data_IF_123018186987
#
_entry.id   IF_123018186987
#
_cell.length_a   1.000
_cell.length_b   1.000
_cell.length_c   1.000
_cell.angle_alpha   90.00
_cell.angle_beta   90.00
_cell.angle_gamma   90.00
#
_symmetry.space_group_name_H-M   'P 1'
#
loop_
_entity.id
_entity.type
_entity.pdbx_description
1 polymer ?
#
# COMPACT_ATOMS: atom_id res chain seq x y z
N UNK A 1 -8.02 4.29 46.95
CA UNK A 1 -7.44 3.03 46.02
C UNK A 1 -7.09 4.25 44.74
N UNK A 2 -5.69 3.97 45.28
CA UNK A 2 -4.74 4.96 43.70
C UNK A 2 -4.87 4.34 42.60
N UNK A 3 -4.96 4.66 41.05
CA UNK A 3 -4.23 4.14 40.15
C UNK A 3 -2.85 4.12 40.07
N UNK A 4 -2.17 3.28 39.57
CA UNK A 4 -0.90 2.97 39.69
C UNK A 4 -0.63 4.24 38.20
N UNK A 5 0.72 4.91 38.36
CA UNK A 5 1.13 5.68 36.75
C UNK A 5 0.94 4.62 35.74
N UNK A 6 0.47 5.03 34.49
CA UNK A 6 0.74 4.37 32.96
C UNK A 6 1.82 4.57 32.52
N UNK A 7 2.45 3.19 32.50
CA UNK A 7 3.77 3.43 31.72
C UNK A 7 3.94 4.30 30.66
N UNK A 8 4.85 5.40 30.76
CA UNK A 8 5.06 6.42 29.62
C UNK A 8 5.85 5.79 28.43
N UNK A 9 5.66 4.82 27.56
CA UNK A 9 5.80 4.18 26.39
C UNK A 9 6.55 5.24 25.77
N UNK A 10 7.58 5.33 25.93
CA UNK A 10 9.01 5.69 24.95
C UNK A 10 7.73 6.15 23.63
N UNK A 11 8.51 7.86 23.72
CA UNK A 11 8.22 8.41 22.58
C UNK A 11 8.69 7.92 21.69
N UNK A 12 7.73 7.34 19.97
CA UNK A 12 8.47 7.03 18.93
C UNK A 12 9.02 7.77 18.49
N UNK A 13 10.50 7.50 18.09
CA UNK A 13 11.91 8.07 17.50
C UNK A 13 11.23 9.22 16.74
N UNK A 14 11.44 10.62 16.72
CA UNK A 14 11.91 11.79 16.15
C UNK A 14 13.22 11.08 14.79
N UNK A 15 12.39 10.20 13.92
CA UNK A 15 13.04 10.23 12.82
C UNK A 15 11.87 11.10 12.04
N UNK A 16 12.76 11.73 11.07
CA UNK A 16 11.63 12.14 10.14
C UNK A 16 11.01 11.32 9.36
N UNK A 17 9.77 10.80 9.29
CA UNK A 17 8.79 10.25 8.76
C UNK A 17 8.40 10.94 7.77
N UNK A 18 8.46 11.01 6.58
CA UNK A 18 8.20 11.88 5.22
C UNK A 18 6.43 11.89 5.38
N UNK A 19 5.89 13.04 5.17
CA UNK A 19 4.63 12.63 5.39
C UNK A 19 3.75 11.78 4.28
N UNK A 20 3.87 10.80 4.63
CA UNK A 20 3.22 9.83 4.08
C UNK A 20 1.65 9.44 5.15
N UNK A 21 0.82 10.52 4.15
CA UNK A 21 -0.52 10.04 4.41
C UNK A 21 -0.88 8.89 3.52
N UNK A 22 -1.90 7.65 4.68
CA UNK A 22 -2.37 6.74 3.91
C UNK A 22 -3.84 7.15 3.91
N UNK A 23 -4.51 7.21 2.66
CA UNK A 23 -5.79 7.37 1.89
C UNK A 23 -6.71 5.97 1.49
N UNK A 24 -7.88 5.64 1.95
CA UNK A 24 -8.64 4.96 1.55
C UNK A 24 -9.00 5.45 -0.31
N UNK A 25 -8.40 6.48 -0.65
CA UNK A 25 -9.22 7.30 -2.25
C UNK A 25 -8.07 6.43 -3.13
N UNK A 26 -8.52 6.38 -4.18
CA UNK A 26 -7.46 6.31 -5.25
C UNK A 26 -7.71 7.04 -6.08
N UNK A 27 -6.29 7.83 -6.91
CA UNK A 27 -6.74 9.15 -7.84
C UNK A 27 -7.02 8.44 -8.97
N UNK A 28 -7.95 9.13 -9.48
CA UNK A 28 -8.45 9.06 -11.30
C UNK A 28 -7.46 8.11 -12.11
N UNK A 29 -6.38 8.67 -12.05
CA UNK A 29 -4.92 7.89 -13.32
C UNK A 29 -3.86 7.66 -12.02
N UNK A 30 -3.43 6.27 -11.94
CA UNK A 30 -2.28 5.99 -11.78
C UNK A 30 -1.42 5.75 -12.59
N UNK A 31 0.28 6.52 -12.43
CA UNK A 31 0.96 6.50 -13.21
C UNK A 31 1.76 5.26 -13.25
N UNK A 32 1.87 4.57 -14.12
CA UNK A 32 2.28 3.08 -14.31
C UNK A 32 3.26 2.93 -15.45
N UNK A 33 4.55 2.31 -15.19
CA UNK A 33 5.53 2.22 -16.30
C UNK A 33 5.61 1.25 -17.14
N UNK A 34 6.24 1.21 -18.22
CA UNK A 34 6.18 -0.23 -18.94
C UNK A 34 7.06 -1.44 -18.57
N UNK A 35 8.17 -0.86 -17.54
CA UNK A 35 8.13 -2.18 -17.35
C UNK A 35 7.70 -2.84 -15.91
N UNK A 36 6.65 -1.63 -15.05
CA UNK A 36 6.21 -2.06 -14.05
C UNK A 36 4.94 -3.12 -14.52
N UNK A 37 4.31 -2.73 -15.62
CA UNK A 37 3.50 -3.11 -16.79
C UNK A 37 3.50 -4.81 -16.43
N UNK A 38 4.77 -4.79 -17.11
CA UNK A 38 5.75 -6.40 -17.49
C UNK A 38 5.72 -7.09 -16.34
N UNK A 39 5.98 -6.58 -15.62
CA UNK A 39 6.43 -7.39 -13.91
C UNK A 39 5.21 -7.67 -13.33
N UNK A 40 3.44 -7.06 -13.53
CA UNK A 40 2.49 -7.34 -12.91
C UNK A 40 1.90 -8.49 -14.00
N UNK A 41 2.18 -8.42 -15.73
CA UNK A 41 1.81 -9.52 -16.23
C UNK A 41 2.67 -10.62 -16.11
N UNK A 42 3.48 -10.48 -15.92
CA UNK A 42 4.16 -12.24 -15.75
C UNK A 42 3.87 -12.62 -14.44
N UNK A 43 3.26 -11.98 -13.42
CA UNK A 43 2.81 -12.56 -12.05
C UNK A 43 1.12 -12.74 -11.88
N UNK A 44 0.29 -12.11 -12.77
CA UNK A 44 -0.69 -11.81 -12.89
C UNK A 44 -1.98 -12.04 -14.18
N UNK A 45 -0.85 -12.14 -15.26
CA UNK A 45 -0.98 -12.14 -16.44
C UNK A 45 -2.58 -13.31 -16.41
N UNK A 46 -1.93 -14.43 -16.66
CA UNK A 46 -3.24 -15.12 -16.02
C UNK A 46 -4.34 -15.18 -15.18
N UNK A 47 -4.29 -14.51 -14.21
CA UNK A 47 -5.21 -14.29 -13.44
C UNK A 47 -6.31 -13.29 -14.07
N UNK A 48 -5.44 -12.46 -14.99
CA UNK A 48 -5.74 -11.23 -15.26
C UNK A 48 -6.80 -11.60 -16.70
N UNK A 49 -6.31 -12.56 -17.26
CA UNK A 49 -7.15 -13.31 -18.38
C UNK A 49 -7.92 -13.77 -18.06
N UNK A 50 -8.21 -14.76 -17.00
CA UNK A 50 -9.34 -15.32 -16.95
C UNK A 50 -10.19 -14.50 -16.12
N UNK A 51 -10.00 -13.55 -15.01
CA UNK A 51 -10.92 -12.28 -14.14
C UNK A 51 -11.65 -11.62 -15.46
N UNK A 52 -10.85 -11.28 -16.69
CA UNK A 52 -11.39 -10.45 -17.77
C UNK A 52 -11.98 -11.08 -18.63
N UNK A 53 -11.61 -12.31 -19.07
CA UNK A 53 -12.10 -13.68 -20.23
C UNK A 53 -11.22 -12.48 -21.48
N UNK A 54 -10.37 -12.06 -21.13
CA UNK A 54 -9.74 -12.19 -22.19
C UNK A 54 -8.79 -12.96 -23.56
N UNK A 55 -9.37 -13.94 -23.28
CA UNK A 55 -9.52 -15.40 -24.10
C UNK A 55 -9.93 -15.23 -25.58
N UNK A 56 -8.77 -14.22 -26.41
CA UNK A 56 -9.40 -14.50 -27.76
C UNK A 56 -7.93 -13.23 -28.47
#
# INVERSE_FOLDING_TARGET
MSVPPQDEGRSPGQGRRGLFAVSDTLPHDIPITDEEVRVLDAWFGDLLDELWGLEG
#
